data_IF_265935941232
#
_entry.id   IF_265935941232
#
_cell.length_a   1.000
_cell.length_b   1.000
_cell.length_c   1.000
_cell.angle_alpha   90.00
_cell.angle_beta   90.00
_cell.angle_gamma   90.00
#
_symmetry.space_group_name_H-M   'P 1'
#
loop_
_entity.id
_entity.type
_entity.pdbx_description
1 polymer ?
#
# COMPACT_ATOMS: atom_id res chain seq x y z
N UNK A 1 -32.67 -4.21 29.12
CA UNK A 1 -31.82 -5.10 28.97
C UNK A 1 -31.10 -5.42 27.58
N UNK A 2 -32.23 -5.63 27.08
CA UNK A 2 -31.73 -6.50 25.38
C UNK A 2 -30.99 -5.27 24.76
N UNK A 3 -31.19 -3.98 24.57
CA UNK A 3 -30.98 -3.29 23.94
C UNK A 3 -29.12 -2.68 24.25
N UNK A 4 -28.70 -3.11 26.07
CA UNK A 4 -27.41 -2.72 26.07
C UNK A 4 -26.67 -4.12 25.38
N UNK A 5 -27.07 -5.00 25.44
CA UNK A 5 -26.50 -6.15 24.85
C UNK A 5 -26.32 -5.97 23.52
N UNK A 6 -27.02 -5.24 22.30
CA UNK A 6 -26.79 -5.23 21.41
C UNK A 6 -25.65 -4.27 21.14
N UNK A 7 -25.53 -3.22 21.85
CA UNK A 7 -24.56 -1.76 21.70
C UNK A 7 -23.45 -2.59 22.01
N UNK A 8 -23.21 -3.46 22.84
CA UNK A 8 -22.15 -4.19 23.58
C UNK A 8 -21.28 -4.46 22.63
N UNK A 9 -22.02 -5.65 21.36
CA UNK A 9 -21.91 -6.66 20.40
C UNK A 9 -21.55 -5.22 19.48
N UNK A 10 -22.27 -4.82 19.16
CA UNK A 10 -21.94 -4.04 17.80
C UNK A 10 -20.30 -3.10 18.21
N UNK A 11 -19.94 -2.69 19.23
CA UNK A 11 -18.58 -2.00 19.58
C UNK A 11 -17.78 -3.07 19.51
N UNK A 12 -17.70 -4.31 20.67
CA UNK A 12 -17.30 -5.15 20.31
C UNK A 12 -16.61 -5.73 18.78
N UNK A 13 -18.02 -5.61 17.49
CA UNK A 13 -17.68 -6.20 15.82
C UNK A 13 -16.80 -4.95 15.60
N UNK A 14 -17.13 -3.57 16.17
CA UNK A 14 -16.59 -2.40 15.10
C UNK A 14 -15.19 -2.77 15.90
N UNK A 15 -14.75 -2.84 16.97
CA UNK A 15 -13.23 -2.93 17.29
C UNK A 15 -12.98 -4.39 16.44
N UNK A 16 -13.29 -5.77 16.54
CA UNK A 16 -12.82 -6.16 15.84
C UNK A 16 -12.22 -5.70 14.65
N UNK A 17 -13.46 -5.67 13.98
CA UNK A 17 -12.98 -5.05 12.67
C UNK A 17 -11.50 -4.12 12.19
N UNK A 18 -11.63 -2.69 12.96
CA UNK A 18 -10.26 -2.05 13.07
C UNK A 18 -9.08 -2.89 13.28
N UNK A 19 -9.09 -4.01 14.19
CA UNK A 19 -8.29 -4.69 14.51
C UNK A 19 -7.49 -5.88 13.25
N UNK A 20 -8.17 -6.22 12.91
CA UNK A 20 -8.20 -6.93 11.47
C UNK A 20 -8.50 -6.39 10.19
N UNK A 21 -8.46 -5.10 10.21
CA UNK A 21 -8.20 -4.00 8.71
C UNK A 21 -6.72 -4.37 8.60
N UNK A 22 -6.27 -4.21 7.11
CA UNK A 22 -5.54 -4.18 6.54
C UNK A 22 -5.14 -2.95 6.22
N UNK A 23 -3.64 -1.75 6.94
CA UNK A 23 -3.51 -0.98 6.92
C UNK A 23 -2.43 -0.85 5.32
N UNK A 24 -2.75 -0.55 4.50
CA UNK A 24 -2.23 -0.49 3.38
C UNK A 24 -1.48 1.19 2.84
N UNK A 25 -0.29 1.36 2.30
CA UNK A 25 0.31 2.49 1.89
C UNK A 25 0.76 1.92 0.65
N UNK A 26 0.76 2.88 -0.35
CA UNK A 26 1.47 3.01 -1.28
C UNK A 26 2.42 3.86 -1.90
N UNK A 27 3.63 3.49 -2.30
CA UNK A 27 4.74 4.62 -2.65
C UNK A 27 4.57 4.58 -4.60
N UNK A 28 4.38 5.67 -4.71
CA UNK A 28 4.32 5.63 -6.03
C UNK A 28 5.43 6.63 -7.05
N UNK A 29 5.97 6.76 -7.89
CA UNK A 29 7.11 7.16 -9.13
C UNK A 29 6.87 8.45 -8.92
N UNK A 30 7.71 9.78 -8.39
CA UNK A 30 7.83 10.99 -8.42
C UNK A 30 7.54 11.37 -9.92
N UNK A 31 8.62 11.09 -10.93
CA UNK A 31 8.78 11.23 -12.07
C UNK A 31 7.57 11.25 -13.07
N UNK A 32 6.93 9.67 -12.69
CA UNK A 32 5.31 9.54 -13.16
C UNK A 32 4.61 10.61 -12.56
N UNK A 33 4.22 10.55 -11.74
CA UNK A 33 3.26 11.25 -11.01
C UNK A 33 3.17 12.58 -11.29
N UNK A 34 4.35 13.51 -12.13
CA UNK A 34 3.77 14.94 -12.68
C UNK A 34 3.48 15.24 -13.50
N UNK A 35 2.74 13.71 -14.18
CA UNK A 35 1.69 13.97 -15.06
C UNK A 35 0.71 11.87 -14.76
N UNK A 36 0.56 12.17 -13.79
CA UNK A 36 -0.29 10.68 -13.27
C UNK A 36 -0.89 11.08 -12.22
N UNK A 37 -1.96 11.27 -12.00
CA UNK A 37 -2.98 11.55 -10.83
C UNK A 37 -2.98 10.55 -9.81
N UNK A 38 -2.60 9.18 -10.20
CA UNK A 38 -2.69 7.96 -9.15
C UNK A 38 -4.21 7.07 -9.36
N UNK A 39 -5.12 7.51 -10.47
CA UNK A 39 -6.58 7.15 -10.68
C UNK A 39 -6.55 5.89 -10.50
N UNK A 40 -5.31 5.33 -11.35
CA UNK A 40 -5.12 3.76 -11.91
C UNK A 40 -5.46 3.29 -10.63
N UNK A 41 -4.06 3.91 -9.40
CA UNK A 41 -4.05 2.96 -8.18
C UNK A 41 -5.28 2.82 -7.50
N UNK A 42 -5.84 4.14 -7.03
CA UNK A 42 -6.85 4.34 -6.07
C UNK A 42 -8.42 3.51 -6.77
N UNK A 43 -8.38 3.22 -8.33
CA UNK A 43 -9.26 2.35 -8.74
C UNK A 43 -9.11 1.29 -8.25
N UNK A 44 -7.87 0.33 -8.66
CA UNK A 44 -7.39 -1.05 -8.17
C UNK A 44 -7.63 -1.09 -6.81
N UNK A 45 -7.42 0.06 -6.03
CA UNK A 45 -7.53 0.05 -4.41
C UNK A 45 -9.35 -0.47 -4.05
N UNK A 46 -9.63 0.48 -4.83
CA UNK A 46 -11.32 1.00 -4.50
C UNK A 46 -11.88 -0.64 -4.61
N UNK A 47 -11.53 -0.98 -6.35
CA UNK A 47 -12.52 -1.85 -6.57
C UNK A 47 -11.70 -3.49 -6.24
N UNK A 48 -10.84 -3.42 -5.59
CA UNK A 48 -10.14 -4.97 -5.13
C UNK A 48 -9.44 -5.45 -6.45
N UNK A 49 -9.30 -4.88 -7.84
CA UNK A 49 -8.43 -5.70 -8.48
C UNK A 49 -6.89 -5.01 -8.75
N UNK A 50 -6.15 -6.20 -9.72
CA UNK A 50 -4.73 -6.10 -9.92
C UNK A 50 -4.19 -6.67 -8.46
N UNK A 51 -3.05 -6.02 -7.62
CA UNK A 51 -2.49 -6.29 -6.80
C UNK A 51 -3.28 -6.20 -5.56
N UNK A 52 -4.72 -5.75 -5.29
CA UNK A 52 -5.25 -6.07 -4.17
C UNK A 52 -6.35 -6.81 -4.33
N UNK A 53 -6.28 -7.70 -5.23
CA UNK A 53 -7.18 -9.30 -5.22
C UNK A 53 -6.95 -9.98 -4.38
N UNK A 54 -6.23 -9.93 -3.85
CA UNK A 54 -5.93 -10.61 -2.58
C UNK A 54 -6.07 -10.66 -1.20
N UNK A 55 -6.94 -9.30 -1.48
CA UNK A 55 -7.49 -8.31 -0.06
C UNK A 55 -9.45 -8.29 -0.17
N UNK A 56 -9.76 -9.31 -1.06
CA UNK A 56 -10.87 -9.30 -1.59
C UNK A 56 -12.36 -9.77 -0.91
N UNK A 57 -11.49 -10.62 0.34
CA UNK A 57 -12.66 -10.90 1.44
C UNK A 57 -12.10 -10.48 2.70
N UNK A 58 -10.84 -9.13 2.90
CA UNK A 58 -10.29 -8.89 4.33
C UNK A 58 -10.94 -6.93 4.47
N UNK A 59 -11.27 -6.70 5.31
CA UNK A 59 -11.22 -5.13 5.12
C UNK A 59 -10.13 -4.81 5.31
N UNK A 60 -10.08 -3.49 4.51
CA UNK A 60 -8.80 -3.15 4.41
C UNK A 60 -9.08 -1.70 4.04
N UNK A 61 -7.84 -0.86 4.58
CA UNK A 61 -7.87 0.66 4.78
C UNK A 61 -6.38 1.31 4.14
N UNK A 62 -6.38 2.32 3.17
CA UNK A 62 -5.54 2.88 2.67
C UNK A 62 -5.26 3.96 3.69
N UNK A 63 -3.83 4.09 4.63
CA UNK A 63 -3.55 4.56 5.45
C UNK A 63 -2.51 6.15 4.71
N UNK A 64 -2.00 5.55 3.76
CA UNK A 64 -0.97 6.68 2.97
C UNK A 64 -0.40 6.52 1.38
N UNK A 65 -0.52 7.53 0.92
CA UNK A 65 0.42 7.53 -0.55
C UNK A 65 1.15 8.47 -0.80
N UNK A 66 2.25 8.24 -1.10
CA UNK A 66 3.61 9.39 -1.54
C UNK A 66 4.13 8.66 -2.45
N UNK A 67 4.57 9.62 -3.23
CA UNK A 67 5.56 9.76 -3.83
C UNK A 67 7.51 9.36 -3.11
N UNK A 68 7.75 7.97 -4.09
CA UNK A 68 9.29 8.04 -4.22
C UNK A 68 9.82 9.38 -4.42
N UNK A 69 11.67 9.64 -4.08
CA UNK A 69 12.39 10.95 -4.67
C UNK A 69 13.02 10.93 -5.48
N UNK A 70 12.51 10.07 -6.37
CA UNK A 70 13.51 10.24 -7.96
C UNK A 70 14.43 9.12 -8.24
N UNK A 71 15.53 9.27 -8.92
CA UNK A 71 16.11 7.88 -9.43
C UNK A 71 17.55 8.45 -8.81
N UNK A 72 17.94 9.47 -8.09
CA UNK A 72 18.97 9.39 -7.40
C UNK A 72 20.14 8.01 -6.46
N UNK A 73 21.28 8.48 -6.70
CA UNK A 73 22.09 7.95 -5.67
C UNK A 73 21.17 7.09 -4.25
N UNK A 74 20.43 8.03 -3.44
CA UNK A 74 19.94 7.65 -2.41
C UNK A 74 18.85 7.55 -2.47
N UNK A 75 17.92 6.77 -3.69
CA UNK A 75 17.16 5.62 -3.84
C UNK A 75 16.53 5.08 -2.64
N UNK A 76 17.66 4.35 -2.24
CA UNK A 76 17.23 3.01 -1.54
C UNK A 76 16.80 3.82 -0.21
N UNK A 77 17.59 4.94 0.58
CA UNK A 77 17.98 5.65 1.55
C UNK A 77 16.51 6.23 1.91
N UNK A 78 16.22 6.74 0.36
CA UNK A 78 14.88 7.48 0.76
C UNK A 78 13.73 6.90 0.70
N UNK A 79 13.49 5.71 -0.03
CA UNK A 79 12.37 4.79 0.27
C UNK A 79 12.51 4.28 1.59
N UNK A 80 13.48 3.94 2.40
CA UNK A 80 13.31 3.30 3.54
C UNK A 80 12.69 4.06 4.27
N UNK A 81 13.49 5.63 4.52
CA UNK A 81 13.06 6.81 5.31
C UNK A 81 11.44 7.05 5.42
N UNK A 82 11.19 6.69 3.78
CA UNK A 82 9.53 7.11 3.92
C UNK A 82 8.35 5.61 4.06
N UNK A 83 8.84 4.28 4.45
CA UNK A 83 9.06 3.10 4.68
C UNK A 83 8.46 3.41 6.21
N UNK A 84 9.36 3.85 6.83
CA UNK A 84 9.65 4.37 8.63
C UNK A 84 8.56 5.04 8.83
N UNK A 85 8.66 6.26 8.21
CA UNK A 85 7.15 7.55 8.48
C UNK A 85 5.85 6.65 8.45
N UNK A 86 5.59 5.81 7.27
CA UNK A 86 4.56 5.16 7.09
C UNK A 86 4.30 3.77 8.45
N UNK A 87 5.49 3.20 8.78
CA UNK A 87 4.94 2.55 9.76
C UNK A 87 4.60 3.57 11.46
N UNK A 88 4.94 4.11 11.45
CA UNK A 88 5.15 4.77 12.66
C UNK A 88 3.64 5.36 12.58
N UNK A 89 2.71 5.64 11.58
CA UNK A 89 1.36 5.87 11.55
C UNK A 89 0.19 4.87 11.47
N UNK A 90 0.77 3.48 11.16
CA UNK A 90 0.26 2.15 10.90
C UNK A 90 0.12 1.58 9.75
N UNK A 91 1.27 2.15 8.58
CA UNK A 91 0.76 1.01 8.02
C UNK A 91 1.61 -0.46 7.90
N UNK A 92 1.43 -1.33 7.74
CA UNK A 92 1.60 -2.58 7.46
C UNK A 92 1.87 -3.29 6.40
N UNK A 93 1.67 -3.04 5.14
CA UNK A 93 1.80 -3.65 4.06
C UNK A 93 2.37 -2.27 3.19
N UNK A 94 3.10 -2.09 2.02
CA UNK A 94 3.84 -1.32 1.01
C UNK A 94 3.18 -2.17 -0.19
N UNK A 95 2.77 -1.48 -1.07
CA UNK A 95 2.37 -1.73 -2.40
C UNK A 95 3.40 -0.47 -2.91
N UNK A 96 4.38 -1.14 -3.77
CA UNK A 96 5.32 -0.29 -4.73
C UNK A 96 3.69 0.04 -6.10
N UNK A 97 3.77 1.11 -6.63
CA UNK A 97 3.17 1.21 -7.82
C UNK A 97 3.62 0.24 -9.25
N UNK A 98 2.59 0.14 -9.55
CA UNK A 98 3.17 -0.57 -11.07
C UNK A 98 3.80 0.37 -11.81
N UNK A 99 3.82 2.13 -12.04
CA UNK A 99 4.51 2.51 -12.83
C UNK A 99 6.95 2.60 -11.74
N UNK A 100 6.22 2.20 -10.69
CA UNK A 100 7.70 1.91 -9.87
C UNK A 100 8.11 0.48 -10.80
N UNK A 101 7.41 -0.50 -10.72
CA UNK A 101 7.63 -1.34 -11.12
C UNK A 101 8.36 -1.53 -12.59
N UNK A 102 7.64 -0.99 -13.77
CA UNK A 102 7.94 -0.89 -14.90
C UNK A 102 8.79 0.30 -15.53
N UNK A 103 9.39 1.22 -14.09
CA UNK A 103 10.25 2.69 -14.74
C UNK A 103 11.27 2.48 -14.19
N UNK A 104 10.90 2.35 -12.64
CA UNK A 104 12.32 2.54 -11.53
C UNK A 104 13.20 1.72 -11.70
N UNK A 105 14.72 2.06 -11.79
CA UNK A 105 15.78 1.15 -12.29
C UNK A 105 16.65 0.54 -11.21
N UNK A 106 15.45 1.20 -9.63
CA UNK A 106 15.65 0.67 -8.60
C UNK A 106 14.84 -0.43 -7.74
N UNK A 107 14.22 -0.61 -8.95
CA UNK A 107 12.97 -1.58 -8.21
C UNK A 107 13.29 -2.86 -7.67
N UNK A 108 14.23 -3.85 -7.96
CA UNK A 108 14.64 -4.95 -7.84
C UNK A 108 14.96 -4.61 -5.94
N UNK A 109 15.84 -3.89 -6.04
CA UNK A 109 16.51 -3.80 -4.83
C UNK A 109 15.80 -2.57 -4.02
N UNK A 110 14.68 -1.67 -4.53
CA UNK A 110 13.38 -1.57 -3.40
C UNK A 110 12.95 -2.49 -3.05
N UNK A 111 12.04 -3.73 -3.66
CA UNK A 111 11.64 -4.96 -3.11
C UNK A 111 12.36 -5.90 -2.15
N UNK A 112 14.18 -5.92 -2.22
CA UNK A 112 14.95 -6.54 -1.28
C UNK A 112 15.20 -5.93 -0.07
N UNK A 113 15.25 -4.35 -0.04
CA UNK A 113 15.71 -3.58 0.99
C UNK A 113 14.25 -3.50 1.99
N UNK A 114 13.48 -3.02 1.40
CA UNK A 114 11.84 -3.01 2.22
C UNK A 114 11.22 -4.20 2.83
N UNK A 115 11.80 -5.48 1.82
CA UNK A 115 11.19 -6.48 2.35
C UNK A 115 11.63 -7.59 3.52
N UNK A 116 13.06 -6.66 3.88
CA UNK A 116 13.33 -7.25 5.50
C UNK A 116 12.65 -6.73 6.44
N UNK A 117 11.83 -5.53 5.63
CA UNK A 117 11.36 -4.95 7.32
C UNK A 117 9.45 -4.77 7.52
N UNK A 118 9.10 -4.69 6.54
CA UNK A 118 8.10 -4.38 5.66
C UNK A 118 7.35 -6.02 4.84
N UNK A 119 5.93 -5.63 4.79
CA UNK A 119 4.93 -6.67 3.76
C UNK A 119 5.01 -5.91 2.53
N UNK A 120 5.75 -6.16 1.34
CA UNK A 120 6.15 -5.69 0.11
C UNK A 120 4.90 -6.28 -0.67
N UNK A 121 4.29 -5.13 -1.62
CA UNK A 121 3.64 -6.09 -2.56
C UNK A 121 4.04 -5.10 -4.11
N UNK A 122 5.15 -5.87 -4.77
CA UNK A 122 5.17 -5.06 -5.94
C UNK A 122 4.94 -4.12 -6.84
N UNK A 123 3.34 -4.33 -7.10
CA UNK A 123 2.61 -3.50 -7.68
C UNK A 123 1.54 -3.41 -7.28
N UNK A 124 0.30 -2.57 -8.30
CA UNK A 124 -1.21 -1.58 -7.43
C UNK A 124 -1.97 -2.27 -8.79
N UNK A 125 -1.93 -1.59 -10.28
CA UNK A 125 -2.63 -2.02 -11.25
C UNK A 125 -1.97 -2.45 -12.49
N UNK A 126 -2.71 -3.43 -13.24
CA UNK A 126 -2.36 -4.04 -14.39
C UNK A 126 -1.28 -4.86 -14.76
N UNK A 127 -1.46 -6.21 -13.99
CA UNK A 127 -0.52 -7.43 -14.10
C UNK A 127 0.49 -7.39 -15.18
N UNK A 128 1.73 -7.19 -15.38
CA UNK A 128 2.28 -7.72 -16.74
C UNK A 128 1.99 -8.59 -17.22
N UNK A 129 1.59 -8.13 -18.74
CA UNK A 129 1.29 -8.90 -19.26
C UNK A 129 3.20 -9.90 -19.67
N UNK A 130 2.62 -11.39 -19.57
CA UNK A 130 4.33 -11.98 -19.96
C UNK A 130 4.26 -11.74 -21.24
N UNK A 131 5.55 -11.14 -21.22
CA UNK A 131 6.03 -11.25 -22.58
C UNK A 131 5.99 -12.55 -23.21
#
# INVERSE_FOLDING_TARGET
MCNHIHFEYLLSFKQYKEDNMKKIGIINCYEVSKRCSGSGCFKAFNNNTGAFEDYSDEDKELISFVHCNGCGEQSIEEVLSRAKKMKKIGVEYIHLSSCIRSKCPWYDEFIKELSKDYKVVGYTHNKKKKD
#
